data_IF_501413778508
#
_entry.id   IF_501413778508
#
_cell.length_a   1.000
_cell.length_b   1.000
_cell.length_c   1.000
_cell.angle_alpha   90.00
_cell.angle_beta   90.00
_cell.angle_gamma   90.00
#
_symmetry.space_group_name_H-M   'P 1'
#
loop_
_entity.id
_entity.type
_entity.pdbx_description
1 polymer ?
#
# COMPACT_ATOMS: atom_id res chain seq x y z
N UNK A 1 17.71 12.13 18.27
CA UNK A 1 18.84 11.25 17.68
C UNK A 1 17.36 11.03 16.95
N UNK A 2 18.14 10.85 15.27
CA UNK A 2 17.34 10.88 13.72
C UNK A 2 17.52 9.10 14.11
N UNK A 3 16.51 8.00 14.23
CA UNK A 3 16.33 6.92 14.37
C UNK A 3 16.80 6.61 12.56
N UNK A 4 17.77 6.02 12.58
CA UNK A 4 18.32 5.29 11.46
C UNK A 4 17.71 4.21 10.92
N UNK A 5 17.00 3.99 9.66
CA UNK A 5 16.40 2.59 9.11
C UNK A 5 17.59 1.47 8.49
N UNK A 6 17.64 0.75 8.35
CA UNK A 6 18.07 -0.64 7.68
C UNK A 6 17.81 0.06 5.62
N UNK A 7 18.54 0.22 5.18
CA UNK A 7 18.23 0.77 4.26
C UNK A 7 17.23 1.73 3.63
N UNK A 8 17.36 2.88 4.49
CA UNK A 8 16.14 4.03 4.51
C UNK A 8 17.29 5.55 4.43
N UNK A 9 17.81 5.90 3.77
CA UNK A 9 18.55 7.10 3.80
C UNK A 9 17.64 8.10 3.63
N UNK A 10 16.52 8.19 3.43
CA UNK A 10 15.79 9.52 3.03
C UNK A 10 15.35 10.30 4.01
N UNK A 11 14.93 11.38 3.86
CA UNK A 11 14.79 12.45 4.50
C UNK A 11 13.12 12.63 4.42
N UNK A 12 11.80 12.23 5.08
CA UNK A 12 10.53 12.32 4.88
C UNK A 12 10.20 13.52 4.73
N UNK A 13 9.41 14.53 4.12
CA UNK A 13 8.98 15.90 4.21
C UNK A 13 7.34 15.45 5.13
N UNK A 14 6.91 16.64 5.27
CA UNK A 14 5.46 16.90 5.87
C UNK A 14 5.06 17.78 5.27
N UNK A 15 3.47 17.50 4.85
CA UNK A 15 3.00 18.57 4.26
C UNK A 15 1.26 18.42 5.54
N UNK A 16 0.89 19.41 5.42
CA UNK A 16 -0.22 19.73 6.32
C UNK A 16 -1.55 19.31 4.86
N UNK A 17 -2.75 18.06 4.80
CA UNK A 17 -3.74 17.90 4.69
C UNK A 17 -4.66 18.55 4.94
N UNK A 18 -4.74 18.38 6.07
CA UNK A 18 -6.09 19.02 6.94
C UNK A 18 -6.00 19.52 8.19
N UNK A 19 -7.49 20.75 8.63
CA UNK A 19 -6.69 21.41 9.91
C UNK A 19 -6.24 20.12 11.10
N UNK A 20 -4.94 20.25 11.15
CA UNK A 20 -4.67 19.50 13.11
C UNK A 20 -3.59 17.96 12.47
N UNK A 21 -3.99 17.84 10.80
CA UNK A 21 -3.59 16.75 10.26
C UNK A 21 -2.60 16.52 9.14
N UNK A 22 -1.32 16.24 9.11
CA UNK A 22 -0.28 16.47 8.67
C UNK A 22 0.52 14.48 7.82
N UNK A 23 0.64 14.64 7.04
CA UNK A 23 0.86 13.23 6.23
C UNK A 23 2.89 14.00 6.20
N UNK A 24 2.93 12.61 6.42
CA UNK A 24 4.62 12.05 6.12
C UNK A 24 4.83 11.43 4.56
N UNK A 25 5.66 12.24 3.80
CA UNK A 25 6.07 11.26 2.49
C UNK A 25 7.59 11.12 2.01
N UNK A 26 7.57 10.63 1.05
CA UNK A 26 9.00 10.87 0.41
C UNK A 26 8.82 11.35 -0.73
N UNK A 27 9.72 12.45 -0.83
CA UNK A 27 9.68 12.66 -2.75
C UNK A 27 11.10 13.47 -2.92
N UNK A 28 11.34 11.85 -3.71
CA UNK A 28 13.01 11.38 -4.30
C UNK A 28 12.90 11.10 -5.63
N UNK A 29 14.29 11.54 -5.91
CA UNK A 29 14.27 11.54 -7.51
C UNK A 29 14.39 13.35 -8.05
N UNK A 30 14.77 13.04 -9.20
CA UNK A 30 14.47 14.47 -10.38
C UNK A 30 13.15 14.91 -10.53
N UNK A 31 12.81 16.24 -9.87
CA UNK A 31 11.27 16.77 -9.90
C UNK A 31 11.06 16.98 -11.27
N UNK A 32 11.49 16.81 -12.36
CA UNK A 32 10.82 16.82 -14.01
C UNK A 32 10.92 14.87 -14.11
N UNK A 33 11.36 14.54 -13.30
CA UNK A 33 11.26 12.85 -13.62
C UNK A 33 9.98 12.57 -13.73
N UNK A 34 9.28 10.99 -13.96
CA UNK A 34 8.45 10.83 -14.45
C UNK A 34 7.85 10.19 -13.09
N UNK A 35 6.47 10.70 -12.32
CA UNK A 35 6.15 10.16 -11.13
C UNK A 35 5.37 8.98 -11.09
N UNK A 36 5.92 8.77 -9.74
CA UNK A 36 5.70 6.89 -9.40
C UNK A 36 4.88 7.33 -8.45
N UNK A 37 3.94 6.95 -7.65
CA UNK A 37 3.07 6.85 -6.39
C UNK A 37 2.84 5.95 -6.07
N UNK A 38 3.86 5.55 -4.78
CA UNK A 38 3.69 4.23 -4.25
C UNK A 38 2.74 4.01 -2.62
N UNK A 39 1.99 3.33 -2.81
CA UNK A 39 0.83 3.40 -1.86
C UNK A 39 1.01 1.71 -1.08
N UNK A 40 1.37 2.39 0.05
CA UNK A 40 1.27 1.44 1.55
C UNK A 40 0.01 0.40 1.90
N UNK A 41 0.29 -0.44 2.80
CA UNK A 41 -0.71 -1.38 3.04
C UNK A 41 -0.78 -0.95 4.88
N UNK A 42 -1.37 -1.92 5.41
CA UNK A 42 -1.67 -2.17 6.72
C UNK A 42 -0.74 -3.80 7.20
N UNK A 43 0.35 -3.37 8.18
CA UNK A 43 0.80 -2.60 8.81
C UNK A 43 1.68 -1.83 8.53
N UNK A 44 2.34 -2.27 7.45
CA UNK A 44 3.61 -1.26 6.44
C UNK A 44 3.44 -0.02 6.43
N UNK A 45 4.10 0.69 6.28
CA UNK A 45 5.05 2.44 6.10
C UNK A 45 5.41 2.17 5.02
N UNK A 46 6.16 3.43 4.35
CA UNK A 46 6.72 3.98 3.39
C UNK A 46 7.86 3.18 3.29
N UNK A 47 8.22 2.70 4.66
CA UNK A 47 9.46 1.69 4.60
C UNK A 47 9.96 0.46 3.24
N UNK A 48 8.76 -0.02 3.75
CA UNK A 48 8.40 -0.96 2.77
C UNK A 48 8.63 -0.65 1.15
N UNK A 49 8.61 0.06 0.83
CA UNK A 49 9.40 0.63 -0.69
C UNK A 49 10.56 1.38 -0.88
N UNK A 50 11.39 1.08 0.46
CA UNK A 50 12.77 1.22 0.21
C UNK A 50 13.31 1.10 -1.01
N UNK A 51 13.15 -0.18 -1.33
CA UNK A 51 14.09 -0.89 -2.04
C UNK A 51 13.51 -0.44 -3.73
N UNK A 52 12.44 -0.31 -3.63
CA UNK A 52 11.63 0.05 -5.01
C UNK A 52 12.14 1.77 -5.21
N UNK A 53 12.12 2.30 -4.36
CA UNK A 53 13.02 3.83 -4.09
C UNK A 53 14.27 3.87 -4.84
N UNK A 54 15.13 3.24 -4.05
CA UNK A 54 16.36 2.83 -4.28
C UNK A 54 16.76 2.67 -5.66
N UNK A 55 16.29 1.91 -6.62
CA UNK A 55 16.12 1.69 -7.76
C UNK A 55 15.58 2.17 -8.68
N UNK A 56 14.71 3.01 -7.91
CA UNK A 56 14.34 4.43 -9.22
C UNK A 56 14.29 5.71 -8.94
N UNK A 57 15.02 6.04 -8.02
CA UNK A 57 14.99 7.53 -7.81
C UNK A 57 15.99 8.58 -8.32
N UNK A 58 17.15 7.62 -9.33
CA UNK A 58 18.05 8.07 -10.29
C UNK A 58 17.20 9.07 -11.58
N UNK A 59 16.31 8.18 -11.66
CA UNK A 59 15.13 8.72 -12.95
C UNK A 59 13.69 8.93 -12.91
N UNK A 60 13.32 8.27 -11.71
CA UNK A 60 11.87 8.71 -11.52
C UNK A 60 11.46 9.49 -10.36
N UNK A 61 10.44 10.62 -10.20
CA UNK A 61 10.44 11.18 -9.11
C UNK A 61 9.47 9.82 -8.24
N UNK A 62 9.93 9.51 -7.16
CA UNK A 62 8.85 8.43 -5.95
C UNK A 62 8.57 9.06 -4.84
N UNK A 63 6.87 9.11 -5.13
CA UNK A 63 6.00 10.23 -4.08
C UNK A 63 5.83 8.82 -3.23
N UNK A 64 6.07 8.84 -1.93
CA UNK A 64 5.75 7.63 -0.96
C UNK A 64 5.18 8.07 0.27
N UNK A 65 3.56 8.50 -0.02
CA UNK A 65 3.07 8.81 1.05
C UNK A 65 3.32 7.48 2.59
N UNK A 66 2.88 8.05 3.81
CA UNK A 66 2.79 7.24 5.06
C UNK A 66 0.77 7.57 4.92
N UNK A 67 0.02 6.78 5.13
CA UNK A 67 -1.18 7.09 5.54
C UNK A 67 -1.58 8.04 6.80
N UNK A 68 -2.45 8.42 7.00
CA UNK A 68 -3.01 8.80 8.18
C UNK A 68 -3.59 7.77 9.16
N UNK A 69 -2.68 8.24 10.76
CA UNK A 69 -2.29 7.23 11.43
C UNK A 69 -0.77 6.26 11.05
N UNK A 70 -0.40 6.22 10.18
CA UNK A 70 0.88 5.26 9.83
C UNK A 70 2.11 5.72 9.79
N UNK A 71 3.01 5.20 9.82
CA UNK A 71 4.48 5.60 9.75
C UNK A 71 4.72 6.59 10.53
N UNK A 72 5.08 7.62 9.73
CA UNK A 72 5.74 8.77 10.36
C UNK A 72 4.61 9.76 9.82
N UNK A 73 3.49 9.29 9.75
CA UNK A 73 2.60 10.75 9.68
C UNK A 73 1.49 10.70 10.99
N UNK A 74 0.78 12.16 10.85
CA UNK A 74 0.04 11.81 12.24
C UNK A 74 -0.68 10.90 12.94
N UNK A 75 -0.93 10.51 13.87
CA UNK A 75 -1.68 9.82 14.25
C UNK A 75 -3.05 9.73 15.43
N UNK A 76 -4.09 10.89 14.52
CA UNK A 76 -5.27 11.66 15.27
C UNK A 76 -5.98 10.16 15.78
N UNK A 77 -6.91 10.18 16.81
CA UNK A 77 -7.69 9.99 17.52
C UNK A 77 -9.15 9.65 16.84
N UNK A 78 -10.13 8.82 16.93
CA UNK A 78 -11.23 8.99 16.67
C UNK A 78 -12.07 9.89 16.40
N UNK A 79 -11.82 10.80 17.11
CA UNK A 79 -12.95 12.51 17.48
C UNK A 79 -12.43 13.40 16.43
N UNK A 80 -11.19 13.05 16.01
CA UNK A 80 -10.14 14.26 14.65
C UNK A 80 -10.33 13.18 13.49
N UNK A 81 -10.77 12.30 13.12
CA UNK A 81 -10.40 11.30 12.12
C UNK A 81 -11.06 10.03 12.17
N UNK A 82 -11.61 10.16 11.12
CA UNK A 82 -12.47 9.31 10.62
C UNK A 82 -11.89 8.28 9.40
N UNK A 83 -11.08 7.02 10.03
CA UNK A 83 -10.54 6.14 9.55
C UNK A 83 -11.14 4.91 8.56
N UNK A 84 -11.76 5.76 7.66
CA UNK A 84 -12.20 5.08 6.13
C UNK A 84 -11.76 4.88 5.25
N UNK A 85 -11.73 3.95 4.36
CA UNK A 85 -10.95 4.06 3.09
C UNK A 85 -11.36 4.96 2.27
N UNK A 86 -12.47 5.71 2.11
CA UNK A 86 -12.90 7.19 1.67
C UNK A 86 -12.14 8.10 2.09
N UNK A 87 -11.67 8.44 3.05
CA UNK A 87 -11.26 9.26 3.74
C UNK A 87 -9.72 9.13 3.30
N UNK A 88 -9.00 7.83 3.19
CA UNK A 88 -7.49 7.75 2.59
C UNK A 88 -7.40 8.03 1.34
N UNK A 89 -8.54 8.01 0.62
CA UNK A 89 -8.70 8.01 -0.95
C UNK A 89 -8.75 10.17 -0.99
N UNK A 90 -9.50 10.35 -0.41
CA UNK A 90 -9.53 11.91 0.13
C UNK A 90 -8.31 12.39 0.28
N UNK A 91 -7.33 12.21 1.51
CA UNK A 91 -6.20 12.28 1.96
C UNK A 91 -4.70 12.60 0.62
N UNK A 92 -5.18 11.05 0.20
CA UNK A 92 -4.27 10.56 -1.33
C UNK A 92 -4.01 12.10 -1.73
N UNK A 93 -5.19 12.28 -2.51
CA UNK A 93 -6.04 13.42 -3.05
C UNK A 93 -5.29 14.95 -2.74
N UNK A 94 -5.54 15.36 -1.67
CA UNK A 94 -5.32 16.46 -0.89
C UNK A 94 -3.38 16.52 -0.75
N UNK A 95 -2.90 15.32 -0.79
CA UNK A 95 -1.38 15.60 -0.34
C UNK A 95 -1.14 16.01 -2.38
N UNK A 96 -1.59 14.96 -2.92
CA UNK A 96 -0.73 15.29 -4.57
C UNK A 96 -1.05 16.52 -4.94
N UNK A 97 -2.08 17.08 -4.60
CA UNK A 97 -2.41 18.69 -5.14
C UNK A 97 -1.34 19.64 -4.01
N UNK A 98 -1.51 19.24 -2.91
CA UNK A 98 -0.53 20.30 -1.82
C UNK A 98 0.71 20.34 -2.83
N UNK A 99 1.43 19.33 -2.61
CA UNK A 99 2.85 18.81 -3.72
C UNK A 99 2.94 19.28 -4.96
N UNK A 100 2.19 19.58 -5.96
CA UNK A 100 1.91 19.87 -6.91
C UNK A 100 1.84 19.16 -7.97
N UNK A 101 1.77 17.63 -7.68
CA UNK A 101 1.55 16.49 -8.80
C UNK A 101 0.07 16.53 -9.33
N UNK A 102 0.37 17.17 -10.82
CA UNK A 102 -1.43 17.10 -11.48
C UNK A 102 -1.19 16.46 -13.19
N UNK A 103 0.63 15.86 -13.19
CA UNK A 103 0.43 15.34 -14.63
C UNK A 103 0.09 13.69 -14.72
N UNK A 104 0.51 13.26 -15.17
CA UNK A 104 0.55 11.73 -15.79
C UNK A 104 1.15 10.44 -14.11
N UNK A 105 0.48 10.04 -13.99
CA UNK A 105 1.24 8.85 -12.69
C UNK A 105 0.84 7.21 -13.13
N UNK A 106 2.34 6.62 -12.37
CA UNK A 106 2.32 5.66 -12.29
C UNK A 106 1.72 5.10 -10.75
N UNK A 107 1.04 4.47 -10.12
CA UNK A 107 0.56 3.81 -9.36
C UNK A 107 1.25 2.57 -9.06
N UNK A 108 1.77 2.90 -8.28
CA UNK A 108 2.50 0.96 -7.80
C UNK A 108 1.87 0.86 -5.80
N UNK A 109 1.88 -0.12 -5.80
CA UNK A 109 0.19 -0.17 -4.84
C UNK A 109 0.39 -1.83 -4.48
N UNK A 110 0.76 -1.85 -2.87
CA UNK A 110 0.45 -3.21 -2.08
C UNK A 110 -0.74 -3.09 -0.74
N UNK A 111 -1.32 -4.27 -0.90
CA UNK A 111 -2.11 -4.45 0.22
C UNK A 111 -3.32 -3.19 0.37
N UNK A 112 -3.80 -2.42 1.32
CA UNK A 112 -4.64 -1.83 1.23
C UNK A 112 -3.58 -0.38 0.07
N UNK A 113 -3.03 -0.26 -0.26
CA UNK A 113 -3.05 0.83 -1.16
C UNK A 113 -3.12 0.33 -2.38
N UNK A 114 -4.03 -0.35 -2.81
CA UNK A 114 -4.72 -0.90 -4.11
C UNK A 114 -5.82 -0.55 -4.11
N UNK A 115 -6.80 -1.04 -2.72
CA UNK A 115 -7.63 -0.30 -2.62
C UNK A 115 -7.89 1.23 -2.79
N UNK A 116 -6.73 2.20 -2.24
CA UNK A 116 -6.75 3.67 -1.99
C UNK A 116 -6.38 3.96 -3.30
N UNK A 117 -5.53 2.98 -3.98
CA UNK A 117 -4.71 3.66 -5.32
C UNK A 117 -5.72 3.27 -6.12
N UNK A 118 -7.05 2.23 -6.12
CA UNK A 118 -7.58 2.49 -7.12
C UNK A 118 -8.91 3.79 -6.78
N UNK A 119 -9.39 3.61 -5.83
CA UNK A 119 -10.70 4.60 -5.08
C UNK A 119 -9.76 6.19 -6.27
N UNK A 120 -8.93 6.59 -5.67
CA UNK A 120 -8.00 7.32 -6.36
C UNK A 120 -8.30 7.35 -7.61
N UNK A 121 -7.55 6.65 -8.60
CA UNK A 121 -7.72 6.20 -10.04
C UNK A 121 -9.20 6.43 -10.79
N UNK A 122 -10.19 5.96 -10.08
CA UNK A 122 -11.51 6.04 -10.72
C UNK A 122 -12.06 7.42 -10.65
N UNK A 123 -11.31 8.28 -9.75
CA UNK A 123 -11.31 10.02 -10.00
C UNK A 123 -10.46 10.82 -10.88
N UNK A 124 -9.23 10.06 -11.24
CA UNK A 124 -7.98 10.75 -11.87
C UNK A 124 -7.88 9.60 -12.80
N UNK A 125 -8.96 8.98 -13.84
CA UNK A 125 -8.55 7.87 -14.55
C UNK A 125 -7.60 8.71 -15.83
N UNK A 126 -8.02 9.38 -16.12
CA UNK A 126 -6.94 10.23 -17.44
C UNK A 126 -5.39 10.36 -17.03
N UNK A 127 -5.41 10.48 -15.41
CA UNK A 127 -3.94 10.43 -14.96
C UNK A 127 -3.11 9.36 -14.89
N UNK A 128 -3.79 8.32 -14.08
CA UNK A 128 -3.18 7.04 -13.97
C UNK A 128 -3.04 6.73 -15.35
N UNK A 129 -1.43 6.50 -15.39
CA UNK A 129 -0.82 5.69 -17.01
C UNK A 129 -0.73 4.35 -17.07
N UNK A 130 0.01 4.04 -16.23
CA UNK A 130 0.48 2.24 -15.80
C UNK A 130 0.30 2.08 -14.07
N UNK A 131 0.11 0.42 -14.04
CA UNK A 131 0.12 0.25 -12.45
C UNK A 131 1.31 -0.84 -12.74
N UNK A 132 1.86 -0.59 -10.89
CA UNK A 132 2.71 -1.41 -10.42
C UNK A 132 1.91 -2.27 -9.20
N UNK A 133 1.65 -3.13 -9.47
CA UNK A 133 0.71 -4.22 -8.52
C UNK A 133 1.59 -4.93 -7.65
N UNK A 134 1.51 -5.00 -6.24
CA UNK A 134 2.14 -6.31 -5.31
C UNK A 134 1.07 -6.75 -4.17
N UNK A 135 0.98 -7.67 -4.16
CA UNK A 135 0.10 -8.50 -3.29
C UNK A 135 -1.11 -7.71 -2.83
N UNK A 136 -1.63 -7.37 -3.75
CA UNK A 136 -3.28 -6.40 -3.02
C UNK A 136 -4.32 -6.98 -3.11
N UNK A 137 -5.52 -6.27 -3.00
CA UNK A 137 -6.88 -5.95 -3.96
C UNK A 137 -7.45 -4.88 -3.97
N UNK A 138 -7.99 -4.83 -5.43
CA UNK A 138 -8.75 -3.61 -6.30
C UNK A 138 -10.22 -3.73 -6.32
N UNK A 139 -10.83 -4.37 -5.54
CA UNK A 139 -12.29 -5.48 -5.49
C UNK A 139 -12.44 -6.15 -4.19
N UNK A 140 -13.77 -6.60 -4.29
CA UNK A 140 -14.04 -7.41 -3.14
C UNK A 140 -13.79 -8.78 -3.25
N UNK A 141 -13.27 -9.29 -2.33
CA UNK A 141 -12.29 -10.81 -1.99
C UNK A 141 -13.15 -11.41 -2.87
N UNK A 142 -12.70 -12.42 -3.87
CA UNK A 142 -13.89 -13.83 -4.79
C UNK A 142 -14.28 -14.38 -3.44
N UNK A 143 -15.49 -14.71 -3.95
CA UNK A 143 -16.57 -15.68 -3.14
C UNK A 143 -15.68 -16.91 -2.52
N UNK A 144 -14.74 -17.41 -3.28
CA UNK A 144 -13.92 -18.80 -3.04
C UNK A 144 -12.82 -18.66 -1.95
N UNK A 145 -12.79 -17.09 -1.72
CA UNK A 145 -11.63 -17.06 -0.67
C UNK A 145 -12.05 -16.29 0.78
N UNK A 146 -11.92 -17.16 1.76
CA UNK A 146 -12.71 -16.73 3.23
C UNK A 146 -11.66 -15.81 3.90
N UNK A 147 -12.18 -15.22 4.58
CA UNK A 147 -11.41 -14.28 5.42
C UNK A 147 -10.67 -14.91 6.06
N UNK A 148 -9.49 -14.68 6.45
CA UNK A 148 -8.65 -15.38 7.46
C UNK A 148 -8.82 -14.82 8.50
N UNK A 149 -8.85 -16.62 9.45
CA UNK A 149 -9.63 -15.98 10.80
C UNK A 149 -9.16 -15.10 12.15
N UNK A 150 -7.60 -15.05 11.55
CA UNK A 150 -6.89 -14.11 12.82
C UNK A 150 -7.10 -12.72 12.38
N UNK A 151 -7.33 -12.48 11.10
CA UNK A 151 -8.09 -10.92 10.75
C UNK A 151 -9.78 -10.95 11.21
N UNK A 152 -10.41 -12.02 11.04
CA UNK A 152 -11.65 -12.05 11.46
C UNK A 152 -11.60 -11.49 12.88
N UNK A 153 -10.72 -11.93 13.54
CA UNK A 153 -10.83 -11.86 15.20
C UNK A 153 -10.11 -10.37 15.25
N UNK A 154 -9.53 -9.88 14.76
CA UNK A 154 -8.80 -8.37 14.90
C UNK A 154 -9.93 -7.38 14.52
N UNK A 155 -10.99 -7.78 13.46
CA UNK A 155 -11.80 -6.96 13.07
C UNK A 155 -13.22 -7.12 13.72
N UNK A 156 -13.87 -7.79 14.16
CA UNK A 156 -15.22 -7.91 14.98
C UNK A 156 -14.58 -8.50 16.74
N UNK A 157 -13.85 -8.53 17.03
CA UNK A 157 -13.76 -8.99 18.48
C UNK A 157 -12.92 -8.17 19.24
N UNK A 158 -13.54 -7.62 20.47
CA UNK A 158 -12.75 -6.70 21.37
C UNK A 158 -11.31 -6.91 21.73
N UNK A 159 -11.70 -8.42 21.73
CA UNK A 159 -9.91 -9.20 22.46
C UNK A 159 -8.95 -9.08 21.68
N UNK A 160 -9.01 -9.54 19.94
CA UNK A 160 -8.85 -8.65 19.19
C UNK A 160 -7.82 -7.10 19.15
N UNK A 161 -9.00 -6.69 18.93
CA UNK A 161 -8.53 -5.02 19.09
C UNK A 161 -7.87 -4.51 20.34
N UNK A 162 -7.86 -5.13 21.45
CA UNK A 162 -7.29 -5.27 22.87
C UNK A 162 -5.43 -5.74 22.23
N UNK A 163 -5.75 -6.71 21.26
CA UNK A 163 -4.35 -7.56 21.21
C UNK A 163 -3.25 -6.65 20.09
N UNK A 164 -3.98 -5.94 19.35
CA UNK A 164 -3.54 -5.39 18.10
C UNK A 164 -3.35 -3.90 18.71
N UNK A 165 -3.60 -2.92 19.23
CA UNK A 165 -3.36 -1.72 20.17
C UNK A 165 -2.47 -2.52 21.45
N UNK A 166 -2.84 -3.21 22.45
CA UNK A 166 -2.23 -3.61 23.73
C UNK A 166 -0.91 -3.97 23.40
N UNK A 167 -0.68 -5.00 22.84
CA UNK A 167 0.45 -5.99 22.29
C UNK A 167 1.46 -5.77 21.05
N UNK A 168 0.73 -4.94 20.13
CA UNK A 168 1.07 -4.81 18.84
C UNK A 168 1.42 -6.23 17.64
N UNK A 169 0.29 -6.66 18.07
CA UNK A 169 0.51 -8.21 17.71
C UNK A 169 0.20 -8.28 16.47
N UNK A 170 -0.26 -7.46 15.56
CA UNK A 170 -0.84 -7.50 14.51
C UNK A 170 0.88 -6.75 13.08
N UNK A 171 1.14 -5.64 13.72
CA UNK A 171 2.34 -5.26 13.20
C UNK A 171 3.81 -6.17 13.39
N UNK A 172 3.72 -6.68 14.89
CA UNK A 172 5.05 -7.72 15.20
C UNK A 172 4.43 -8.96 14.40
N UNK A 173 3.15 -9.45 14.15
CA UNK A 173 2.65 -10.34 13.57
C UNK A 173 3.04 -10.81 12.22
N UNK A 174 3.01 -9.68 11.36
CA UNK A 174 3.01 -9.14 10.18
C UNK A 174 4.45 -9.40 9.44
N UNK A 175 5.27 -8.52 10.58
CA UNK A 175 7.10 -9.06 10.67
C UNK A 175 7.67 -10.20 10.50
N UNK A 176 7.04 -10.87 11.13
CA UNK A 176 7.53 -12.34 11.47
C UNK A 176 6.95 -13.76 9.83
N UNK A 177 5.36 -13.05 9.48
CA UNK A 177 4.78 -14.44 8.99
C UNK A 177 4.35 -13.15 7.59
N UNK A 178 4.58 -12.57 7.35
CA UNK A 178 4.10 -11.72 6.54
C UNK A 178 5.30 -11.87 4.85
N UNK A 179 6.39 -12.69 5.27
CA UNK A 179 7.69 -13.20 4.49
C UNK A 179 7.82 -14.27 4.83
N UNK A 180 8.63 -14.56 3.54
CA UNK A 180 9.06 -16.07 3.43
C UNK A 180 10.45 -16.50 3.81
N UNK A 181 11.39 -15.21 3.75
CA UNK A 181 12.62 -15.82 4.35
C UNK A 181 12.63 -14.21 5.48
N UNK A 182 12.67 -15.01 6.44
CA UNK A 182 13.15 -14.32 7.70
C UNK A 182 13.77 -13.19 8.08
N UNK A 183 13.25 -12.07 8.54
CA UNK A 183 13.25 -10.71 8.05
C UNK A 183 14.80 -10.43 9.30
N UNK A 184 16.18 -9.63 8.70
CA UNK A 184 16.71 -9.51 9.99
C UNK A 184 16.00 -8.63 10.99
N UNK A 185 16.20 -8.52 12.19
CA UNK A 185 16.00 -8.87 13.91
C UNK A 185 15.63 -6.30 13.37
N UNK A 186 16.98 -5.94 12.53
CA UNK A 186 16.95 -4.26 12.59
C UNK A 186 15.56 -3.85 11.85
N UNK A 187 15.45 -4.64 10.25
CA UNK A 187 14.50 -4.86 9.44
C UNK A 187 13.09 -4.73 10.24
N UNK A 188 13.31 -5.68 11.08
CA UNK A 188 11.60 -6.39 11.83
C UNK A 188 11.44 -5.09 12.50
N UNK A 189 12.37 -4.31 13.40
CA UNK A 189 12.28 -3.54 14.34
C UNK A 189 12.04 -2.30 13.59
N UNK A 190 12.43 -1.69 12.04
CA UNK A 190 11.38 -1.03 11.69
C UNK A 190 10.59 -0.47 11.42
N UNK A 191 10.16 -2.32 10.92
CA UNK A 191 8.03 -2.52 10.78
C UNK A 191 7.87 -1.66 11.71
N UNK A 192 7.82 -2.05 12.60
CA UNK A 192 7.13 -1.57 14.02
C UNK A 192 7.29 -0.46 14.84
N UNK A 193 8.78 0.11 14.47
CA UNK A 193 9.30 1.31 15.19
C UNK A 193 7.91 2.52 15.10
N UNK A 194 6.71 3.00 13.82
CA UNK A 194 6.17 3.71 14.12
C UNK A 194 4.77 3.46 15.14
N UNK A 195 4.73 2.28 15.25
CA UNK A 195 3.75 1.87 16.57
C UNK A 195 4.10 1.04 17.71
N UNK A 196 4.62 2.13 18.28
CA UNK A 196 5.49 2.26 19.89
C UNK A 196 4.35 2.31 21.04
N UNK A 197 3.15 3.06 20.79
CA UNK A 197 1.99 3.51 22.00
C UNK A 197 0.88 2.61 21.75
N UNK A 198 0.25 2.16 22.79
CA UNK A 198 -1.23 1.94 22.05
C UNK A 198 -2.02 3.18 21.75
N UNK A 199 -2.00 4.47 21.50
CA UNK A 199 -2.03 5.48 20.86
C UNK A 199 -1.88 5.21 18.97
N UNK A 200 -0.53 5.07 18.98
CA UNK A 200 0.43 4.85 17.61
C UNK A 200 -0.13 3.64 17.06
N UNK A 201 -0.81 2.90 17.61
CA UNK A 201 -1.72 1.73 17.11
C UNK A 201 -3.37 1.70 16.64
N UNK A 202 -3.72 2.62 16.48
CA UNK A 202 -4.94 2.95 15.84
C UNK A 202 -5.02 2.47 14.85
N UNK A 203 -4.80 3.40 13.61
CA UNK A 203 -4.78 2.90 12.05
C UNK A 203 -4.81 1.32 12.18
N UNK A 204 -3.79 0.78 12.61
CA UNK A 204 -3.46 -0.45 12.45
C UNK A 204 -4.99 -1.54 12.82
N UNK A 205 -5.70 -1.15 14.14
CA UNK A 205 -6.75 -1.77 14.42
C UNK A 205 -7.93 -1.19 12.87
N UNK A 206 -8.00 -0.11 12.65
CA UNK A 206 -8.87 0.54 11.70
C UNK A 206 -9.10 -0.10 10.69
N UNK A 207 -7.60 -0.35 9.89
CA UNK A 207 -7.65 -0.65 8.85
C UNK A 207 -8.73 -2.04 8.57
N UNK A 208 -8.04 -3.23 9.70
CA UNK A 208 -8.46 -4.19 9.89
C UNK A 208 -10.22 -4.22 9.65
N UNK A 209 -10.51 -2.96 11.07
CA UNK A 209 -12.18 -2.94 11.00
C UNK A 209 -13.36 -2.38 9.59
N UNK A 210 -12.27 -1.84 8.59
CA UNK A 210 -12.95 -1.18 7.49
C UNK A 210 -12.94 -2.38 5.98
N UNK A 211 -12.00 -3.51 6.51
CA UNK A 211 -12.37 -4.47 5.40
C UNK A 211 -13.85 -4.94 5.07
N UNK A 212 -14.48 -4.50 3.64
CA UNK A 212 -15.21 -4.91 3.70
C UNK A 212 -15.67 -6.42 3.05
N UNK A 213 -16.29 -7.04 3.61
CA UNK A 213 -16.75 -8.25 3.71
C UNK A 213 -18.50 -8.59 3.38
N UNK A 214 -19.07 -7.20 3.71
CA UNK A 214 -20.73 -7.49 3.14
C UNK A 214 -21.26 -5.81 2.94
N UNK A 215 -22.43 -6.00 2.20
CA UNK A 215 -22.92 -4.67 2.30
C UNK A 215 -23.29 -4.50 3.23
N UNK A 216 -23.06 -2.70 3.42
CA UNK A 216 -23.20 -1.96 4.93
C UNK A 216 -21.95 -2.03 5.13
N UNK A 217 -20.86 -2.66 4.90
CA UNK A 217 -19.69 -2.48 5.57
C UNK A 217 -19.12 -0.85 5.08
N UNK A 218 -18.20 -0.23 5.68
CA UNK A 218 -17.94 1.43 5.27
C UNK A 218 -17.47 1.27 3.70
N UNK A 219 -16.09 0.63 3.61
CA UNK A 219 -15.48 0.26 2.26
C UNK A 219 -16.46 -0.38 1.34
N UNK A 220 -17.44 -0.89 2.02
CA UNK A 220 -17.99 -1.90 0.51
C UNK A 220 -18.69 -1.30 -0.83
N UNK A 221 -18.69 -0.10 -0.73
CA UNK A 221 -19.58 0.41 -2.18
C UNK A 221 -18.60 0.76 -2.75
N UNK A 222 -17.55 1.72 -2.14
CA UNK A 222 -16.18 1.79 -3.00
C UNK A 222 -15.29 1.03 -3.33
N UNK A 223 -15.24 -0.41 -3.21
CA UNK A 223 -14.52 -1.22 -3.27
C UNK A 223 -15.21 -2.34 -4.39
N UNK A 224 -16.77 -2.52 -3.96
CA UNK A 224 -17.15 -2.67 -5.51
C UNK A 224 -17.59 -1.92 -6.65
N UNK A 225 -17.25 -0.66 -6.39
CA UNK A 225 -17.10 -0.39 -7.67
C UNK A 225 -15.90 0.02 -8.12
N UNK A 226 -14.88 -0.12 -7.35
CA UNK A 226 -13.33 -0.65 -8.08
C UNK A 226 -13.77 -1.54 -8.86
N UNK A 227 -13.90 -2.81 -8.15
CA UNK A 227 -14.21 -3.97 -8.65
C UNK A 227 -14.55 -4.26 -10.15
N UNK A 228 -16.16 -3.42 -10.16
CA UNK A 228 -16.94 -3.25 -11.55
C UNK A 228 -15.95 -2.31 -12.72
N UNK A 229 -15.06 -1.06 -12.62
CA UNK A 229 -14.21 -0.37 -12.99
C UNK A 229 -12.92 -1.18 -13.56
N UNK A 230 -12.18 -1.88 -12.58
CA UNK A 230 -10.93 -2.74 -12.65
C UNK A 230 -10.41 -2.78 -14.39
N UNK A 231 -11.75 -3.35 -15.29
CA UNK A 231 -11.54 -3.37 -16.42
C UNK A 231 -11.28 -2.28 -17.42
N UNK A 232 -11.61 -0.92 -16.97
CA UNK A 232 -11.78 -0.12 -17.69
C UNK A 232 -10.10 0.24 -17.88
N UNK A 233 -9.30 -0.15 -16.71
CA UNK A 233 -7.61 0.33 -16.96
C UNK A 233 -7.17 -0.53 -17.38
N UNK A 234 -7.73 -1.62 -18.09
CA UNK A 234 -6.75 -3.10 -18.84
C UNK A 234 -6.04 -2.49 -20.23
N UNK A 235 -6.45 -1.10 -20.81
CA UNK A 235 -5.50 -0.99 -21.98
C UNK A 235 -3.66 -0.31 -21.38
N UNK A 236 -4.38 -0.07 -20.41
CA UNK A 236 -2.56 0.33 -19.00
C UNK A 236 -1.81 -0.17 -19.54
N UNK A 237 -0.84 -0.27 -19.18
CA UNK A 237 0.55 -1.09 -19.12
C UNK A 237 0.69 -1.55 -17.60
N UNK A 238 0.54 -2.83 -17.37
CA UNK A 238 0.36 -3.11 -16.23
C UNK A 238 1.89 -4.10 -15.55
N UNK A 239 2.28 -4.12 -14.35
CA UNK A 239 3.20 -4.94 -14.28
C UNK A 239 2.98 -5.31 -12.60
N UNK A 240 2.47 -6.80 -12.40
CA UNK A 240 2.00 -7.49 -11.64
C UNK A 240 3.24 -8.25 -10.75
N UNK A 241 3.79 -8.34 -9.62
CA UNK A 241 4.59 -8.72 -8.90
C UNK A 241 4.12 -9.43 -7.93
N UNK A 242 3.82 -10.81 -7.64
CA UNK A 242 3.34 -11.48 -6.57
C UNK A 242 3.83 -13.15 -6.15
N UNK A 243 3.73 -12.22 -4.50
CA UNK A 243 4.03 -13.69 -3.49
C UNK A 243 3.10 -15.19 -3.16
N UNK A 244 3.27 -16.24 -3.89
CA UNK A 244 2.03 -16.91 -3.62
C UNK A 244 1.88 -17.77 -2.49
N UNK A 245 2.79 -17.08 -1.29
CA UNK A 245 2.71 -17.80 -0.24
C UNK A 245 1.58 -16.88 0.90
N UNK A 246 1.19 -16.08 -0.23
CA UNK A 246 0.78 -14.46 0.84
C UNK A 246 -0.73 -15.29 0.76
N UNK A 247 -1.42 -15.41 2.30
CA UNK A 247 -2.51 -15.75 2.76
C UNK A 247 -4.02 -14.61 2.82
N UNK A 248 -3.46 -13.63 2.37
CA UNK A 248 -4.35 -12.59 2.52
C UNK A 248 -4.86 -12.54 1.20
N UNK A 249 -3.69 -12.39 0.56
CA UNK A 249 -3.88 -11.83 -1.19
C UNK A 249 -3.59 -13.28 -2.02
N UNK A 250 -4.05 -14.54 -1.78
CA UNK A 250 -3.74 -15.66 -2.56
C UNK A 250 -4.03 -15.68 -4.20
N UNK A 251 -3.86 -16.57 -4.54
CA UNK A 251 -3.83 -16.73 -6.18
C UNK A 251 -4.84 -16.61 -6.40
N UNK A 252 -6.33 -16.49 -5.88
CA UNK A 252 -7.10 -16.02 -6.11
C UNK A 252 -7.62 -14.47 -6.82
N UNK A 253 -6.62 -13.77 -5.62
CA UNK A 253 -6.55 -12.28 -5.94
C UNK A 253 -6.08 -12.43 -7.26
N UNK A 254 -4.63 -12.89 -7.46
CA UNK A 254 -3.81 -12.61 -8.97
C UNK A 254 -4.53 -12.63 -9.83
N UNK A 255 -5.50 -14.59 -9.76
CA UNK A 255 -6.44 -14.91 -10.72
C UNK A 255 -7.30 -14.00 -11.75
N UNK A 256 -7.62 -12.68 -10.15
CA UNK A 256 -8.90 -11.54 -10.83
C UNK A 256 -8.17 -10.94 -11.60
N UNK A 257 -6.87 -10.26 -11.05
CA UNK A 257 -6.24 -9.33 -11.69
C UNK A 257 -5.24 -10.00 -13.14
N UNK A 258 -5.47 -11.46 -13.47
CA UNK A 258 -4.58 -11.69 -14.63
C UNK A 258 -5.96 -11.54 -15.42
N UNK A 259 -7.49 -12.13 -15.25
CA UNK A 259 -8.97 -11.57 -15.91
C UNK A 259 -9.01 -10.16 -16.40
N UNK A 260 -8.71 -9.57 -15.65
CA UNK A 260 -9.14 -8.10 -15.51
C UNK A 260 -8.10 -7.32 -16.45
N UNK A 261 -6.58 -7.74 -16.62
CA UNK A 261 -5.77 -7.24 -17.24
C UNK A 261 -4.88 -8.62 -17.94
N UNK A 262 -5.30 -8.72 -19.13
CA UNK A 262 -4.77 -10.07 -19.80
C UNK A 262 -3.41 -9.45 -20.18
N UNK A 263 -3.34 -8.54 -20.32
CA UNK A 263 -2.25 -8.26 -21.07
C UNK A 263 -0.98 -7.50 -19.86
N UNK A 264 -1.04 -7.36 -18.80
CA UNK A 264 0.00 -7.40 -17.53
C UNK A 264 1.03 -8.03 -17.99
N UNK A 265 2.32 -7.49 -17.72
CA UNK A 265 3.56 -8.36 -17.08
C UNK A 265 3.47 -9.33 -15.90
N UNK A 266 3.23 -10.53 -15.47
CA UNK A 266 2.95 -11.34 -14.76
C UNK A 266 4.55 -11.67 -13.76
N UNK A 267 4.86 -11.61 -13.01
CA UNK A 267 6.32 -12.25 -12.03
C UNK A 267 5.36 -12.62 -10.57
N UNK A 268 5.09 -13.62 -10.57
CA UNK A 268 5.07 -14.94 -9.39
C UNK A 268 5.53 -15.55 -8.94
N UNK A 269 6.00 -15.69 -7.59
CA UNK A 269 7.30 -16.78 -7.29
C UNK A 269 6.42 -17.29 -5.69
N UNK A 270 6.20 -18.93 -5.97
CA UNK A 270 6.28 -20.13 -4.98
C UNK A 270 6.79 -20.03 -3.53
N UNK A 271 8.04 -19.16 -3.57
CA UNK A 271 8.74 -19.14 -2.75
C UNK A 271 8.62 -17.69 -2.12
N UNK A 272 7.51 -17.13 -2.00
CA UNK A 272 7.64 -15.56 -1.58
C UNK A 272 6.16 -15.59 -0.94
N UNK A 273 6.10 -14.44 0.26
CA UNK A 273 4.71 -13.78 0.59
C UNK A 273 4.52 -12.68 0.79
N UNK A 274 3.39 -12.18 1.56
CA UNK A 274 2.73 -11.12 1.56
C UNK A 274 3.55 -9.86 1.45
N UNK A 275 4.81 -9.67 2.17
CA UNK A 275 5.91 -8.25 1.60
C UNK A 275 6.42 -8.80 0.74
N UNK A 276 5.90 -9.10 -0.65
CA UNK A 276 6.92 -9.96 -1.92
C UNK A 276 8.83 -8.65 -1.98
N UNK A 277 8.53 -7.54 -2.07
CA UNK A 277 9.56 -7.11 -1.93
C UNK A 277 10.52 -7.27 -0.49
N UNK A 278 9.99 -7.37 -0.03
CA UNK A 278 11.57 -8.32 1.33
C UNK A 278 11.76 -9.73 0.80
N UNK A 279 10.73 -10.29 -0.04
CA UNK A 279 11.41 -11.55 -0.20
C UNK A 279 12.04 -11.41 -1.63
N UNK A 280 11.77 -10.75 -2.50
CA UNK A 280 12.19 -10.65 -3.58
C UNK A 280 12.82 -9.28 -4.63
N UNK A 281 12.58 -8.27 -3.53
CA UNK A 281 13.44 -6.75 -4.60
C UNK A 281 14.66 -7.08 -5.05
N UNK A 282 15.37 -7.58 -5.22
CA UNK A 282 16.71 -8.36 -5.80
C UNK A 282 15.87 -8.16 -7.29
N UNK A 283 15.06 -9.28 -7.52
CA UNK A 283 14.36 -9.19 -9.08
C UNK A 283 13.77 -8.67 -9.47
N UNK A 284 12.43 -8.24 -8.50
CA UNK A 284 11.38 -7.62 -8.78
C UNK A 284 11.82 -5.65 -9.26
N UNK A 285 12.72 -5.25 -8.61
CA UNK A 285 13.33 -4.05 -8.73
C UNK A 285 13.70 -3.59 -9.72
N UNK A 286 14.36 -4.69 -10.36
CA UNK A 286 15.41 -3.90 -12.22
C UNK A 286 14.26 -4.74 -12.95
N UNK A 287 13.05 -5.70 -13.00
CA UNK A 287 12.02 -5.63 -13.97
C UNK A 287 11.43 -4.77 -13.26
N UNK A 288 11.03 -4.00 -12.73
CA UNK A 288 9.89 -3.18 -12.53
C UNK A 288 10.38 -1.69 -13.68
N UNK A 289 11.64 -1.49 -13.04
CA UNK A 289 13.04 -0.52 -13.70
C UNK A 289 12.52 -0.99 -15.30
N UNK A 290 12.68 -1.72 -15.73
CA UNK A 290 12.89 -2.16 -17.08
C UNK A 290 11.44 -2.25 -17.92
N UNK A 291 10.58 -2.12 -17.10
CA UNK A 291 8.89 -2.33 -17.11
C UNK A 291 8.65 -0.54 -17.21
N UNK A 292 8.88 0.49 -16.63
CA UNK A 292 8.90 1.42 -16.67
C UNK A 292 9.31 2.22 -18.29
N UNK A 293 10.72 1.87 -18.78
CA UNK A 293 11.38 1.83 -19.39
C UNK A 293 11.21 1.77 -20.63
N UNK A 294 10.44 0.37 -20.88
CA UNK A 294 9.78 0.28 -22.11
C UNK A 294 8.29 0.95 -22.07
N UNK A 295 7.80 1.50 -20.98
CA UNK A 295 6.58 1.98 -21.22
C UNK A 295 6.36 3.53 -20.30
N UNK A 296 7.30 4.56 -21.33
CA UNK A 296 7.66 5.82 -20.71
C UNK A 296 6.07 6.84 -20.90
N UNK A 297 5.76 7.40 -19.79
CA UNK A 297 4.87 7.95 -19.63
C UNK A 297 5.07 9.44 -21.14
N UNK A 298 4.02 9.32 -21.85
CA UNK A 298 4.21 10.37 -23.52
C UNK A 298 4.04 12.13 -22.71
N UNK A 299 4.65 12.47 -23.12
CA UNK A 299 4.46 13.78 -22.44
C UNK A 299 3.79 14.49 -22.73
#
# INVERSE_FOLDING_TARGET
>A
MTTVFPDYPFTPQRTRIRPGIALSYLDEGPRDGEVVVMLHGNPSWSYYWRHLVLGLRDKYRCIVPDHVGMGLSDKPDDAAYRYTLQSRVDDLDALLDKIGISGPVTLAVHDWGGMIGMGWAMRHAERVKRFVVTNTAMFTLPDAKPMPWRLSLGRDMKLGALLIRGFNAFSSGASHFGVDRRMPADVRRAYVAPYDTWANRISTLRFIQDIPLREGDPAWALVSEAGRRLPEFANRPAFIGWGLRDFVFDKHCLDAFERAWPQAEVQAFDDANHYVLEDKHEILVPRIRRFLEHHPLAA
#
